data_IF_586882912574
#
_entry.id   IF_586882912574
#
_cell.length_a   1.000
_cell.length_b   1.000
_cell.length_c   1.000
_cell.angle_alpha   90.00
_cell.angle_beta   90.00
_cell.angle_gamma   90.00
#
_symmetry.space_group_name_H-M   'P 1'
#
loop_
_entity.id
_entity.type
_entity.pdbx_description
1 polymer ?
#
# COMPACT_ATOMS: atom_id res chain seq x y z
N UNK A 1 -41.88 -24.62 13.91
CA UNK A 1 -41.19 -24.29 12.57
C UNK A 1 -40.85 -22.57 12.42
N UNK A 2 -41.92 -22.11 12.81
CA UNK A 2 -41.33 -20.30 13.12
C UNK A 2 -40.71 -19.97 13.98
N UNK A 3 -40.22 -20.97 14.97
CA UNK A 3 -39.01 -20.67 15.84
C UNK A 3 -37.81 -20.66 15.08
N UNK A 4 -37.93 -21.65 14.40
CA UNK A 4 -36.40 -21.81 13.76
C UNK A 4 -36.12 -21.10 12.31
N UNK A 5 -36.99 -20.71 11.96
CA UNK A 5 -36.78 -19.43 10.67
C UNK A 5 -36.48 -18.44 11.57
N UNK A 6 -36.74 -17.77 12.60
CA UNK A 6 -36.47 -16.63 12.64
C UNK A 6 -35.06 -16.78 13.56
N UNK A 7 -34.51 -18.03 14.14
CA UNK A 7 -32.84 -18.22 14.75
C UNK A 7 -32.20 -18.38 13.61
N UNK A 8 -32.71 -18.69 12.09
CA UNK A 8 -31.94 -18.56 10.77
C UNK A 8 -31.61 -17.28 10.18
N UNK A 9 -32.59 -16.54 10.12
CA UNK A 9 -32.35 -14.95 9.89
C UNK A 9 -31.35 -13.84 11.04
N UNK A 10 -31.69 -14.87 12.05
CA UNK A 10 -30.44 -13.87 13.11
C UNK A 10 -29.62 -14.21 12.75
N UNK A 11 -29.16 -15.59 12.56
CA UNK A 11 -27.61 -15.98 11.75
C UNK A 11 -27.13 -15.24 10.65
N UNK A 12 -28.00 -14.91 9.88
CA UNK A 12 -27.70 -14.49 8.86
C UNK A 12 -27.49 -12.96 9.12
N UNK A 13 -28.27 -12.38 9.56
CA UNK A 13 -27.89 -10.97 10.08
C UNK A 13 -26.82 -10.64 10.92
N UNK A 14 -26.01 -11.47 11.38
CA UNK A 14 -24.57 -11.09 12.03
C UNK A 14 -23.60 -11.83 11.35
N UNK A 15 -23.68 -12.68 10.12
CA UNK A 15 -22.75 -12.82 8.93
C UNK A 15 -22.78 -11.39 7.87
N UNK A 16 -24.07 -10.84 8.01
CA UNK A 16 -23.80 -9.85 6.90
C UNK A 16 -23.32 -8.27 7.85
N UNK A 17 -23.00 -8.75 8.88
CA UNK A 17 -22.99 -7.38 9.39
C UNK A 17 -21.28 -6.97 9.68
N UNK A 18 -20.48 -7.75 9.44
CA UNK A 18 -19.12 -8.04 9.24
C UNK A 18 -17.62 -7.85 8.39
N UNK A 19 -18.74 -7.63 7.14
CA UNK A 19 -17.42 -6.91 6.01
C UNK A 19 -16.99 -5.56 6.35
N UNK A 20 -16.21 -5.40 7.65
CA UNK A 20 -15.31 -4.74 7.69
C UNK A 20 -13.81 -5.10 7.21
N UNK A 21 -13.58 -3.76 6.24
CA UNK A 21 -12.57 -4.25 5.16
C UNK A 21 -11.19 -4.22 6.22
N UNK A 22 -10.28 -5.34 5.67
CA UNK A 22 -8.86 -5.93 6.65
C UNK A 22 -8.18 -3.98 6.10
N UNK A 23 -7.61 -3.67 7.58
CA UNK A 23 -6.63 -2.50 6.87
C UNK A 23 -5.67 -3.27 5.92
N UNK A 24 -5.44 -2.46 4.85
CA UNK A 24 -3.86 -3.02 4.29
C UNK A 24 -2.75 -3.26 5.51
N UNK A 25 -1.98 -4.18 5.09
CA UNK A 25 -0.43 -4.49 6.11
C UNK A 25 0.41 -4.17 4.94
N UNK A 26 1.55 -4.05 5.69
CA UNK A 26 2.77 -4.10 5.07
C UNK A 26 3.99 -4.81 6.48
N UNK A 27 4.36 -6.05 5.92
CA UNK A 27 4.99 -6.95 6.78
C UNK A 27 4.19 -7.31 7.95
N UNK A 28 2.89 -7.35 7.92
CA UNK A 28 2.34 -7.66 9.02
C UNK A 28 1.69 -6.40 9.81
N UNK A 29 1.80 -5.54 9.30
CA UNK A 29 1.87 -4.02 10.72
C UNK A 29 0.57 -3.40 9.72
N UNK A 30 -0.70 -3.31 10.64
CA UNK A 30 -1.56 -2.70 9.72
C UNK A 30 -1.63 -0.93 9.80
N UNK A 31 -1.75 -0.87 8.42
CA UNK A 31 -1.68 0.80 7.85
C UNK A 31 -2.51 1.68 8.79
N UNK A 32 -3.47 1.29 9.41
CA UNK A 32 -4.64 1.68 10.13
C UNK A 32 -3.65 1.84 12.04
N UNK A 33 -2.38 1.97 11.44
CA UNK A 33 -1.84 3.01 12.67
C UNK A 33 -1.13 4.17 12.05
N UNK A 34 -0.76 4.56 13.68
CA UNK A 34 -0.36 6.38 13.35
C UNK A 34 0.78 6.03 13.04
N UNK A 35 1.55 7.27 12.03
CA UNK A 35 2.60 7.37 11.62
C UNK A 35 4.02 6.50 12.74
N UNK A 36 4.13 7.21 14.02
CA UNK A 36 4.87 7.15 14.78
C UNK A 36 4.90 5.70 15.30
N UNK A 37 3.51 5.02 15.62
CA UNK A 37 3.36 3.29 16.00
C UNK A 37 3.78 2.43 14.84
N UNK A 38 3.48 2.81 13.80
CA UNK A 38 4.26 2.15 12.20
C UNK A 38 5.61 1.57 12.48
N UNK A 39 5.86 3.15 12.25
CA UNK A 39 7.51 2.94 12.29
C UNK A 39 8.64 2.69 14.05
N UNK A 40 7.51 2.60 14.37
CA UNK A 40 7.87 1.82 15.65
C UNK A 40 8.43 0.22 15.15
N UNK A 41 7.21 0.32 14.50
CA UNK A 41 6.70 -1.51 14.62
C UNK A 41 7.47 -1.94 13.49
N UNK A 42 8.33 -0.85 12.28
CA UNK A 42 9.26 -1.33 11.73
C UNK A 42 10.65 -1.16 11.91
N UNK A 43 10.82 -0.51 13.00
CA UNK A 43 12.42 -0.45 13.93
C UNK A 43 12.23 -1.89 14.45
N UNK A 44 11.27 -2.36 14.96
CA UNK A 44 11.24 -3.70 15.74
C UNK A 44 11.62 -4.90 14.53
N UNK A 45 11.28 -4.50 13.24
CA UNK A 45 12.00 -5.59 12.35
C UNK A 45 13.21 -5.28 12.18
N UNK A 46 14.14 -4.54 11.94
CA UNK A 46 15.17 -3.99 11.77
C UNK A 46 15.67 -3.00 10.63
N UNK A 47 14.69 -2.13 10.64
CA UNK A 47 14.53 -0.61 9.65
C UNK A 47 15.02 0.15 10.39
N UNK A 48 15.95 1.26 9.92
CA UNK A 48 16.67 2.13 10.32
C UNK A 48 15.72 3.56 9.90
N UNK A 49 15.32 4.46 10.63
CA UNK A 49 14.91 5.68 10.12
C UNK A 49 16.03 6.37 9.49
N UNK A 50 16.02 7.08 8.48
CA UNK A 50 16.79 8.08 8.06
C UNK A 50 16.23 9.45 8.24
N UNK A 51 16.52 10.16 9.09
CA UNK A 51 15.92 11.23 9.92
C UNK A 51 16.50 12.47 9.24
N UNK A 52 17.75 12.43 8.33
CA UNK A 52 18.12 13.28 7.55
C UNK A 52 16.38 13.90 6.07
N UNK A 53 15.72 13.17 6.01
CA UNK A 53 15.18 12.65 4.94
C UNK A 53 13.07 12.96 5.76
N UNK A 54 13.31 12.68 6.88
CA UNK A 54 11.81 12.46 7.46
C UNK A 54 11.60 13.90 7.66
N UNK A 55 10.23 13.99 7.61
CA UNK A 55 9.40 15.24 7.43
C UNK A 55 7.89 14.81 8.18
N UNK A 56 7.08 16.04 8.73
CA UNK A 56 6.11 15.65 9.09
C UNK A 56 4.84 14.89 7.89
N UNK A 57 4.68 14.17 8.45
CA UNK A 57 3.76 12.60 7.48
C UNK A 57 4.72 11.83 6.72
N UNK A 58 5.74 12.39 6.72
CA UNK A 58 6.74 11.31 5.91
C UNK A 58 7.90 10.99 6.27
N UNK A 59 8.50 9.77 6.36
CA UNK A 59 9.28 8.97 6.71
C UNK A 59 10.12 8.02 6.12
N UNK A 60 11.42 8.33 6.23
CA UNK A 60 12.08 7.46 5.41
C UNK A 60 13.27 6.58 6.19
N UNK A 61 12.82 4.56 6.11
CA UNK A 61 13.76 4.18 6.22
C UNK A 61 14.56 3.23 5.44
N UNK A 62 15.64 2.64 5.93
CA UNK A 62 16.11 1.79 5.43
C UNK A 62 16.82 0.34 6.19
N UNK A 63 16.23 -0.76 5.32
CA UNK A 63 16.42 -1.92 6.01
C UNK A 63 16.34 -3.51 4.87
N UNK A 64 15.92 -4.60 5.19
CA UNK A 64 16.17 -5.55 4.29
C UNK A 64 14.32 -5.97 4.30
N UNK A 65 13.75 -5.96 2.99
CA UNK A 65 12.55 -6.82 2.88
C UNK A 65 12.87 -7.58 1.64
N UNK A 66 12.40 -9.07 1.59
CA UNK A 66 12.55 -9.88 0.59
C UNK A 66 13.93 -10.28 0.34
N UNK A 67 14.96 -10.55 1.78
CA UNK A 67 16.03 -10.63 1.51
C UNK A 67 17.43 -9.27 0.66
N UNK A 68 16.14 -8.19 0.27
CA UNK A 68 17.08 -7.26 -0.40
C UNK A 68 17.09 -6.16 0.06
N UNK A 69 18.26 -5.19 0.11
CA UNK A 69 18.29 -3.55 0.71
C UNK A 69 17.59 -2.94 -0.35
N UNK A 70 16.39 -2.45 0.67
CA UNK A 70 15.72 -1.27 0.19
C UNK A 70 15.50 -0.12 1.29
N UNK A 71 15.08 0.92 0.46
CA UNK A 71 14.43 2.32 0.84
C UNK A 71 12.88 2.15 1.06
N UNK A 72 12.83 2.62 2.06
CA UNK A 72 10.83 2.54 2.07
C UNK A 72 10.68 4.24 2.90
N UNK A 73 9.45 4.57 1.96
CA UNK A 73 8.88 6.22 1.95
C UNK A 73 7.46 5.55 2.64
N UNK A 74 7.34 5.85 3.69
CA UNK A 74 5.99 5.85 4.59
C UNK A 74 5.21 7.36 4.50
N UNK A 75 4.01 7.63 3.71
CA UNK A 75 3.29 8.63 4.41
C UNK A 75 2.09 7.78 4.92
N UNK A 76 1.70 9.33 5.80
CA UNK A 76 0.47 9.52 6.53
C UNK A 76 -0.82 10.69 6.39
N UNK A 77 -1.15 10.84 6.35
CA UNK A 77 -2.48 11.59 6.22
C UNK A 77 -1.95 12.80 7.43
N UNK A 78 -2.49 13.68 7.15
CA UNK A 78 -1.76 15.61 7.98
C UNK A 78 -2.82 15.47 9.43
N UNK A 79 -3.49 15.12 9.45
CA UNK A 79 -4.22 15.73 10.54
C UNK A 79 -4.91 14.37 11.35
N UNK A 80 -4.90 12.91 10.73
CA UNK A 80 -5.36 11.98 11.37
C UNK A 80 -3.74 11.37 11.67
N UNK A 81 -2.84 11.55 11.30
CA UNK A 81 -1.55 11.04 11.36
C UNK A 81 -1.56 9.40 10.81
N UNK A 82 -2.81 8.74 10.51
CA UNK A 82 -2.79 7.29 9.63
C UNK A 82 -2.07 6.98 8.45
N UNK A 83 -1.15 6.30 8.52
CA UNK A 83 -0.34 5.79 7.42
C UNK A 83 -1.30 4.98 6.21
N UNK A 84 -1.34 5.82 5.27
CA UNK A 84 -1.96 5.48 3.96
C UNK A 84 -1.15 4.77 2.75
N UNK A 85 0.24 5.15 2.84
CA UNK A 85 0.85 4.33 1.91
C UNK A 85 2.36 4.22 2.28
N UNK A 86 3.23 3.25 1.90
CA UNK A 86 4.33 2.90 2.27
C UNK A 86 4.92 2.49 0.54
N UNK A 87 5.97 2.91 0.26
CA UNK A 87 6.59 2.79 -1.00
C UNK A 87 8.05 2.11 -0.42
N UNK A 88 8.30 0.67 -1.01
CA UNK A 88 9.39 -0.14 -1.27
C UNK A 88 10.27 0.03 -2.51
N UNK A 89 11.53 0.58 -2.45
CA UNK A 89 12.73 1.32 -3.06
C UNK A 89 13.76 0.01 -3.39
N UNK A 90 13.29 -0.45 -4.26
CA UNK A 90 14.73 -1.57 -4.39
C UNK A 90 15.85 -0.48 -5.04
N UNK A 91 17.29 -1.55 -4.71
CA UNK A 91 18.42 -0.62 -4.70
C UNK A 91 18.74 -1.27 -6.62
N UNK A 92 20.11 -0.32 -7.49
CA UNK A 92 19.91 -0.72 -8.51
C UNK A 92 20.94 -1.99 -8.81
N UNK A 93 21.26 -2.42 -7.44
CA UNK A 93 22.11 -4.13 -7.05
C UNK A 93 21.07 -4.99 -6.85
N UNK A 94 19.71 -4.62 -6.89
CA UNK A 94 18.73 -5.89 -6.75
C UNK A 94 18.84 -7.07 -7.82
N UNK A 95 18.72 -8.37 -7.38
CA UNK A 95 18.38 -9.71 -8.14
C UNK A 95 17.27 -9.37 -8.55
N UNK A 96 16.47 -8.44 -8.12
CA UNK A 96 14.78 -9.09 -8.80
C UNK A 96 14.91 -8.50 -10.24
N UNK A 97 14.36 -9.09 -10.79
CA UNK A 97 13.68 -8.45 -11.96
C UNK A 97 11.73 -7.73 -12.00
N UNK A 98 11.54 -7.24 -12.71
CA UNK A 98 10.12 -7.02 -13.05
C UNK A 98 9.20 -8.45 -12.42
N UNK A 99 9.12 -9.44 -14.08
CA UNK A 99 8.77 -10.55 -14.00
C UNK A 99 8.75 -11.29 -12.27
N UNK A 100 10.04 -11.22 -12.23
CA UNK A 100 10.16 -12.11 -10.73
C UNK A 100 8.94 -11.24 -9.26
N UNK A 101 9.05 -9.98 -9.45
CA UNK A 101 8.78 -9.60 -8.61
C UNK A 101 7.15 -9.52 -8.92
N UNK A 102 6.26 -9.11 -9.83
CA UNK A 102 5.35 -9.60 -10.96
C UNK A 102 4.68 -10.62 -10.02
N UNK A 103 5.10 -11.84 -10.57
CA UNK A 103 4.85 -13.48 -10.24
C UNK A 103 4.68 -13.29 -8.69
N UNK A 104 5.37 -13.12 -7.80
CA UNK A 104 5.38 -13.20 -6.31
C UNK A 104 4.19 -12.34 -5.80
N UNK A 105 3.71 -11.08 -6.63
CA UNK A 105 2.83 -10.59 -6.09
C UNK A 105 1.74 -10.88 -6.24
N UNK A 106 1.48 -11.62 -7.76
CA UNK A 106 0.14 -12.43 -8.08
C UNK A 106 -0.06 -13.45 -7.21
N UNK A 107 0.76 -14.50 -6.92
CA UNK A 107 1.02 -15.53 -5.96
C UNK A 107 0.14 -15.16 -4.97
N UNK A 108 0.26 -14.09 -4.30
CA UNK A 108 -0.31 -13.60 -3.04
C UNK A 108 -1.39 -12.64 -2.95
N UNK A 109 -1.49 -11.94 -4.32
CA UNK A 109 -2.36 -10.90 -4.41
C UNK A 109 -3.82 -11.61 -5.30
N UNK A 110 -3.23 -12.46 -5.70
CA UNK A 110 -4.34 -12.81 -7.11
C UNK A 110 -4.17 -12.14 -8.46
N UNK A 111 -5.08 -12.27 -9.19
CA UNK A 111 -4.52 -11.46 -10.53
C UNK A 111 -4.43 -10.06 -10.60
N UNK A 112 -4.16 -9.45 -11.65
CA UNK A 112 -3.63 -8.20 -11.86
C UNK A 112 -4.75 -7.53 -12.44
N UNK A 113 -5.35 -6.64 -11.94
CA UNK A 113 -6.51 -5.76 -12.03
C UNK A 113 -5.89 -4.96 -12.96
N UNK A 114 -5.07 -4.65 -13.46
CA UNK A 114 -4.78 -3.22 -14.33
C UNK A 114 -3.06 -3.58 -14.37
N UNK A 115 -2.75 -3.71 -15.90
CA UNK A 115 -1.28 -3.79 -16.58
C UNK A 115 -0.91 -2.68 -18.00
N UNK A 116 -0.11 -1.86 -17.20
CA UNK A 116 0.57 -0.74 -19.00
C UNK A 116 1.57 -1.31 -18.69
N UNK A 117 1.93 -1.24 -20.09
CA UNK A 117 3.61 -1.72 -20.77
C UNK A 117 4.32 -0.55 -21.47
N UNK A 118 5.14 -0.13 -21.26
CA UNK A 118 5.88 0.95 -21.97
C UNK A 118 4.75 2.00 -22.48
N UNK A 119 4.77 3.17 -21.24
CA UNK A 119 4.40 4.39 -20.70
C UNK A 119 5.58 5.55 -21.60
N UNK A 120 5.07 5.53 -23.01
CA UNK A 120 5.50 6.85 -23.68
C UNK A 120 5.00 8.22 -23.32
N UNK A 121 3.43 8.16 -23.19
CA UNK A 121 2.86 9.66 -23.05
C UNK A 121 1.94 9.86 -22.59
N UNK A 122 2.89 9.71 -21.13
CA UNK A 122 1.61 10.08 -20.01
C UNK A 122 1.99 11.31 -19.19
N UNK A 123 1.30 11.92 -18.91
CA UNK A 123 1.52 13.37 -18.45
C UNK A 123 2.07 13.34 -17.21
N UNK A 124 3.68 14.19 -17.07
CA UNK A 124 4.39 14.65 -16.16
C UNK A 124 4.73 14.04 -14.76
N UNK A 125 3.29 13.63 -14.46
CA UNK A 125 3.44 12.65 -12.71
C UNK A 125 3.85 11.10 -12.86
N UNK A 126 3.92 10.77 -13.96
CA UNK A 126 4.56 9.09 -14.31
C UNK A 126 5.97 9.37 -14.96
N UNK A 127 6.26 10.08 -15.06
CA UNK A 127 7.63 10.49 -15.66
C UNK A 127 8.91 9.91 -16.13
N UNK A 128 8.97 8.80 -14.95
CA UNK A 128 9.54 7.62 -14.51
C UNK A 128 9.52 6.58 -14.35
N UNK A 129 8.13 5.74 -15.13
CA UNK A 129 7.32 4.80 -14.83
C UNK A 129 7.41 4.11 -16.49
N UNK A 130 7.68 2.91 -17.07
CA UNK A 130 7.96 2.26 -18.45
C UNK A 130 6.53 1.26 -18.37
N UNK A 131 6.88 0.20 -17.07
CA UNK A 131 6.05 -0.70 -17.11
C UNK A 131 5.12 -0.68 -15.46
N UNK A 132 3.84 -0.77 -15.62
CA UNK A 132 3.24 -0.51 -14.21
C UNK A 132 2.26 -2.37 -13.87
N UNK A 133 1.81 -2.60 -13.31
CA UNK A 133 0.96 -3.74 -12.61
C UNK A 133 0.58 -3.55 -11.50
N UNK A 134 -1.09 -3.45 -11.33
CA UNK A 134 -1.84 -2.76 -10.44
C UNK A 134 -2.60 -3.82 -9.58
N UNK A 135 -2.36 -4.24 -8.52
CA UNK A 135 -3.25 -5.65 -7.70
C UNK A 135 -4.31 -4.77 -6.64
N UNK A 136 -5.74 -5.20 -7.08
CA UNK A 136 -6.86 -4.66 -6.19
C UNK A 136 -7.33 -5.59 -5.34
N UNK A 137 -7.14 -5.73 -3.96
CA UNK A 137 -7.52 -6.22 -3.13
C UNK A 137 -8.50 -5.57 -2.17
N UNK A 138 -9.64 -6.24 -1.59
CA UNK A 138 -10.47 -5.94 -0.24
C UNK A 138 -11.04 -4.17 -0.96
N UNK A 139 -12.40 -4.60 -0.66
CA UNK A 139 -13.15 -3.16 -1.01
C UNK A 139 -13.45 -2.50 -0.01
N UNK A 140 -13.30 -1.58 0.72
CA UNK A 140 -14.78 -0.94 1.35
C UNK A 140 -15.99 -0.66 0.97
N UNK A 141 -17.11 -1.06 0.75
CA UNK A 141 -18.58 -1.07 0.02
C UNK A 141 -18.68 0.41 0.42
N UNK A 142 -18.66 0.98 1.62
CA UNK A 142 -19.07 2.57 1.93
C UNK A 142 -18.29 3.76 1.39
N UNK A 143 -16.87 3.69 1.22
CA UNK A 143 -16.29 4.64 0.86
C UNK A 143 -15.72 4.12 -0.60
N UNK A 144 -15.65 2.90 -1.27
CA UNK A 144 -15.58 2.26 -2.68
C UNK A 144 -13.92 2.45 -2.75
N UNK A 145 -13.48 2.35 -1.75
CA UNK A 145 -11.68 2.57 -1.26
C UNK A 145 -11.16 1.38 -1.63
N UNK A 146 -10.23 1.17 -2.36
CA UNK A 146 -9.74 -0.21 -2.48
C UNK A 146 -8.20 -0.17 -1.87
N UNK A 147 -7.76 -0.81 -1.35
CA UNK A 147 -6.22 -1.52 -1.09
C UNK A 147 -5.69 -1.73 -1.96
N UNK A 148 -4.93 -1.17 -2.27
CA UNK A 148 -4.04 -1.19 -3.65
C UNK A 148 -2.30 -1.76 -3.84
N UNK A 149 -1.61 -2.45 -4.54
CA UNK A 149 -0.60 -2.83 -4.35
C UNK A 149 -0.04 -2.40 -5.64
N UNK A 150 0.71 -1.47 -6.18
CA UNK A 150 1.55 -1.12 -7.51
C UNK A 150 2.67 -1.65 -7.72
N UNK A 151 3.22 -2.47 -8.75
CA UNK A 151 4.65 -2.62 -8.82
C UNK A 151 4.69 -1.82 -10.21
N UNK A 152 6.17 -1.14 -10.48
CA UNK A 152 6.47 -0.07 -11.56
C UNK A 152 8.11 -0.41 -11.50
N UNK A 153 8.22 -0.23 -12.55
CA UNK A 153 9.49 -0.01 -13.09
C UNK A 153 9.80 1.15 -13.85
N UNK A 154 11.31 2.16 -13.01
CA UNK A 154 11.38 2.93 -13.27
C UNK A 154 12.76 2.76 -14.41
N UNK A 155 12.41 3.48 -15.28
CA UNK A 155 13.40 3.41 -16.92
C UNK A 155 14.35 4.99 -16.84
N UNK A 156 14.32 5.74 -16.09
CA UNK A 156 14.91 7.08 -16.14
C UNK A 156 15.26 7.79 -15.36
N UNK A 157 16.82 7.98 -14.78
CA UNK A 157 17.44 8.88 -13.86
C UNK A 157 17.01 8.12 -12.40
N UNK A 158 16.54 7.00 -12.29
CA UNK A 158 15.98 6.62 -10.58
C UNK A 158 17.46 5.96 -10.09
N UNK A 159 17.05 6.12 -9.06
CA UNK A 159 18.34 5.63 -8.09
C UNK A 159 17.67 4.23 -7.40
N UNK A 160 16.74 3.48 -7.98
CA UNK A 160 15.97 2.53 -7.89
C UNK A 160 14.87 1.94 -9.04
N UNK A 161 15.36 1.38 -9.58
CA UNK A 161 14.53 0.19 -10.69
C UNK A 161 13.44 -0.10 -10.67
N UNK A 162 13.03 -0.51 -9.68
CA UNK A 162 11.97 -0.85 -8.85
C UNK A 162 11.33 -0.61 -8.09
N UNK A 163 10.09 -0.34 -7.92
CA UNK A 163 9.03 0.12 -6.57
C UNK A 163 7.72 -0.49 -6.77
N UNK A 164 7.21 -1.05 -5.13
CA UNK A 164 6.50 -1.66 -4.73
C UNK A 164 5.70 -0.28 -3.95
N UNK A 165 4.27 -0.12 -4.17
CA UNK A 165 4.13 0.42 -3.31
C UNK A 165 2.52 -0.03 -2.71
N UNK A 166 2.06 0.08 -1.62
CA UNK A 166 1.09 -0.42 -0.75
C UNK A 166 0.25 1.00 -0.45
N UNK A 167 -1.04 0.68 -0.55
CA UNK A 167 -1.97 1.82 -0.68
C UNK A 167 -3.25 1.38 0.38
N UNK A 168 -3.21 1.54 1.19
CA UNK A 168 -4.80 1.98 1.94
C UNK A 168 -5.33 2.31 1.62
N UNK A 169 -6.96 2.17 0.50
CA UNK A 169 -7.54 2.89 0.34
C UNK A 169 -8.23 3.69 1.00
N UNK A 170 -9.04 3.43 2.24
CA UNK A 170 -9.53 4.12 3.32
C UNK A 170 -9.21 5.54 3.23
N UNK A 171 -7.54 5.10 4.28
CA UNK A 171 -6.58 6.21 5.02
C UNK A 171 -6.46 7.06 3.55
N UNK A 172 -6.17 6.82 2.26
CA UNK A 172 -6.13 7.57 1.15
C UNK A 172 -6.76 8.39 1.03
N UNK A 173 -8.18 7.96 1.02
CA UNK A 173 -9.26 8.52 0.48
C UNK A 173 -8.83 10.05 2.10
N UNK A 174 -8.77 9.86 3.30
CA UNK A 174 -9.07 10.41 4.24
C UNK A 174 -7.77 11.81 3.82
N UNK A 175 -6.81 11.03 3.79
CA UNK A 175 -5.86 12.24 3.03
C UNK A 175 -6.29 13.21 2.07
N UNK A 176 -6.93 12.49 1.09
CA UNK A 176 -7.89 13.59 -0.03
C UNK A 176 -8.36 14.46 0.62
N UNK A 177 -9.31 14.25 1.63
CA UNK A 177 -10.52 14.94 2.07
C UNK A 177 -9.68 16.01 2.98
N UNK A 178 -8.71 15.51 3.36
CA UNK A 178 -8.32 16.57 4.65
C UNK A 178 -7.58 17.63 3.65
N UNK A 179 -6.89 17.42 2.73
CA UNK A 179 -6.09 18.01 1.85
C UNK A 179 -7.03 19.08 1.17
N UNK A 180 -8.49 18.59 0.16
CA UNK A 180 -9.16 19.70 0.09
C UNK A 180 -9.96 20.37 1.12
N UNK A 181 -9.98 20.27 2.41
CA UNK A 181 -10.53 21.05 3.50
C UNK A 181 -10.02 21.65 3.31
N UNK A 182 -8.78 22.68 3.42
CA UNK A 182 -7.76 23.40 3.40
C UNK A 182 -8.15 24.71 2.01
N UNK A 183 -8.90 24.16 1.40
CA UNK A 183 -8.93 24.85 0.18
C UNK A 183 -10.93 25.16 0.10
#
# INVERSE_FOLDING_TARGET
MKKILTTLLLIFAIIVGNAQTQPMKFLGIGMNSTMSTFVSKLKGKGFVEDVSHTKPNYTVLKGTFAGERVKLEVRSAAKTHLVYKVDVFFSLSTQFTYPDLQGRLADKYGEITQEVNDIKDEPIYVKYTSDYSKWQTDTDTVTQAYNTIILSKCSYHSTSPLVISYIDGKNSKVETLEVNSDF
#
